data_IF_823725150647
#
_entry.id   IF_823725150647
#
_cell.length_a   1.000
_cell.length_b   1.000
_cell.length_c   1.000
_cell.angle_alpha   90.00
_cell.angle_beta   90.00
_cell.angle_gamma   90.00
#
_symmetry.space_group_name_H-M   'P 1'
#
loop_
_entity.id
_entity.type
_entity.pdbx_description
1 polymer ?
#
# COMPACT_ATOMS: atom_id res chain seq x y z
N UNK A 1 -15.20 9.54 -21.92
CA UNK A 1 -14.37 10.79 -21.58
C UNK A 1 -13.76 10.21 -20.86
N UNK A 2 -13.01 9.09 -20.82
CA UNK A 2 -12.72 8.74 -19.30
C UNK A 2 -11.09 8.00 -19.64
N UNK A 3 -11.14 7.42 -20.54
CA UNK A 3 -9.94 6.28 -21.14
C UNK A 3 -8.73 6.64 -20.89
N UNK A 4 -8.62 7.92 -21.05
CA UNK A 4 -6.91 8.64 -20.71
C UNK A 4 -6.55 8.69 -19.59
N UNK A 5 -7.60 8.96 -18.52
CA UNK A 5 -7.15 9.30 -17.35
C UNK A 5 -6.90 7.54 -16.25
N UNK A 6 -7.68 6.75 -16.86
CA UNK A 6 -7.36 5.34 -16.22
C UNK A 6 -5.85 4.92 -16.68
N UNK A 7 -6.12 4.99 -18.50
CA UNK A 7 -4.49 4.51 -18.68
C UNK A 7 -3.55 5.29 -18.28
N UNK A 8 -3.31 6.61 -17.82
CA UNK A 8 -2.38 6.80 -17.05
C UNK A 8 -2.35 6.51 -15.30
N UNK A 9 -3.51 5.94 -15.09
CA UNK A 9 -3.51 5.51 -13.67
C UNK A 9 -3.37 4.20 -13.49
N UNK A 10 -3.17 3.42 -14.59
CA UNK A 10 -2.82 1.97 -15.12
C UNK A 10 -1.60 2.19 -15.45
N UNK A 11 -0.13 3.18 -15.31
CA UNK A 11 1.11 2.89 -15.96
C UNK A 11 1.82 2.31 -14.48
N UNK A 12 3.15 1.65 -14.51
CA UNK A 12 3.48 0.90 -13.84
C UNK A 12 4.07 1.87 -13.01
N UNK A 13 4.48 3.23 -13.17
CA UNK A 13 4.92 4.10 -11.58
C UNK A 13 3.73 4.00 -10.83
N UNK A 14 2.45 4.58 -11.08
CA UNK A 14 1.65 5.16 -10.74
C UNK A 14 0.69 3.97 -9.80
N UNK A 15 0.62 2.79 -10.53
CA UNK A 15 0.15 1.85 -10.02
C UNK A 15 0.73 1.55 -8.65
N UNK A 16 2.48 1.35 -9.18
CA UNK A 16 3.10 1.21 -7.58
C UNK A 16 3.05 1.99 -6.57
N UNK A 17 3.28 3.42 -6.94
CA UNK A 17 3.07 4.64 -5.86
C UNK A 17 1.64 4.12 -4.94
N UNK A 18 0.71 3.79 -6.16
CA UNK A 18 -0.44 3.76 -4.90
C UNK A 18 -0.64 2.13 -4.10
N UNK A 19 -0.09 1.28 -4.96
CA UNK A 19 -0.01 -0.20 -4.17
C UNK A 19 0.96 0.15 -3.11
N UNK A 20 2.34 0.22 -3.14
CA UNK A 20 3.22 0.67 -1.86
C UNK A 20 2.92 1.40 -0.77
N UNK A 21 2.24 2.56 -1.11
CA UNK A 21 1.42 3.61 -0.32
C UNK A 21 0.74 2.70 0.50
N UNK A 22 0.00 1.91 0.40
CA UNK A 22 -1.52 1.30 0.83
C UNK A 22 -0.60 -0.14 1.35
N UNK A 23 -0.09 -0.30 0.97
CA UNK A 23 0.57 -1.76 1.77
C UNK A 23 1.56 -1.09 2.52
N UNK A 24 2.49 0.00 3.02
CA UNK A 24 3.42 0.80 3.62
C UNK A 24 2.24 1.07 4.93
N UNK A 25 1.33 2.02 4.78
CA UNK A 25 0.35 1.99 5.38
C UNK A 25 -0.36 1.32 6.34
N UNK A 26 -0.59 -0.09 5.90
CA UNK A 26 -1.00 -1.03 6.65
C UNK A 26 -0.48 -1.71 7.44
N UNK A 27 1.21 -1.85 6.81
CA UNK A 27 2.31 -2.31 8.23
C UNK A 27 2.39 -1.19 8.61
N UNK A 28 2.31 0.15 8.95
CA UNK A 28 2.39 1.30 9.56
C UNK A 28 1.43 0.99 10.75
N UNK A 29 -0.06 1.04 10.06
CA UNK A 29 -1.00 0.56 11.11
C UNK A 29 -0.78 -0.42 12.02
N UNK A 30 -0.52 -1.60 11.37
CA UNK A 30 0.01 -3.04 12.50
C UNK A 30 1.23 -2.64 13.59
N UNK A 31 1.59 -1.74 13.13
CA UNK A 31 3.05 -2.10 14.01
C UNK A 31 2.72 -0.19 15.04
N UNK A 32 1.21 0.43 14.63
CA UNK A 32 0.86 1.17 16.14
C UNK A 32 -0.17 0.51 16.43
N UNK A 33 -0.89 -0.32 15.94
CA UNK A 33 -1.57 -0.92 17.04
C UNK A 33 -1.28 -2.40 18.08
N UNK A 34 -0.27 -2.94 17.27
CA UNK A 34 0.68 -4.09 17.83
C UNK A 34 2.25 -3.79 17.94
N UNK A 35 2.37 -2.62 18.92
CA UNK A 35 3.97 -2.34 18.90
C UNK A 35 4.93 -3.55 19.31
N UNK A 36 5.95 -3.66 18.82
CA UNK A 36 7.07 -4.17 19.54
C UNK A 36 6.70 -5.58 18.96
N UNK A 37 6.46 -6.78 17.49
CA UNK A 37 5.71 -7.92 17.34
C UNK A 37 7.43 -8.47 17.03
N UNK A 38 8.06 -9.11 18.55
CA UNK A 38 9.65 -9.68 17.63
C UNK A 38 9.44 -11.05 17.04
N UNK A 39 7.84 -11.89 17.45
CA UNK A 39 7.73 -13.37 17.11
C UNK A 39 6.56 -13.49 17.03
N UNK A 40 5.75 -14.48 16.24
CA UNK A 40 4.29 -15.20 16.34
C UNK A 40 4.54 -15.95 17.16
N UNK A 41 3.84 -16.04 18.46
CA UNK A 41 4.11 -16.51 19.74
C UNK A 41 2.16 -17.25 19.13
N UNK A 42 2.56 -18.44 18.23
CA UNK A 42 1.09 -19.30 18.21
C UNK A 42 1.94 -20.86 17.90
#
# INVERSE_FOLDING_TARGET
MNNNLMKYLSTVPVVAAIWVTFTAGFVIEINRFFPDILSFSF
#
